data_IF_499216593167
#
_entry.id   IF_499216593167
#
_cell.length_a   1.000
_cell.length_b   1.000
_cell.length_c   1.000
_cell.angle_alpha   90.00
_cell.angle_beta   90.00
_cell.angle_gamma   90.00
#
_symmetry.space_group_name_H-M   'P 1'
#
loop_
_entity.id
_entity.type
_entity.pdbx_description
1 polymer ?
#
# COMPACT_ATOMS: atom_id res chain seq x y z
N UNK A 1 -70.68 17.99 20.66
CA UNK A 1 -69.69 17.43 21.90
C UNK A 1 -68.41 18.21 20.82
N UNK A 2 -67.43 19.25 21.26
CA UNK A 2 -66.54 19.57 20.43
C UNK A 2 -65.49 19.40 21.15
N UNK A 3 -64.92 18.33 20.84
CA UNK A 3 -63.56 18.49 21.97
C UNK A 3 -62.55 19.24 21.46
N UNK A 4 -62.45 20.05 22.44
CA UNK A 4 -61.36 21.08 22.16
C UNK A 4 -60.19 20.17 22.27
N UNK A 5 -58.91 20.03 21.41
CA UNK A 5 -57.52 19.31 21.72
C UNK A 5 -56.94 20.40 22.09
N UNK A 6 -56.19 20.47 23.45
CA UNK A 6 -55.13 21.42 23.92
C UNK A 6 -53.83 21.30 22.60
N UNK A 7 -53.90 22.33 22.11
CA UNK A 7 -52.47 22.15 21.49
C UNK A 7 -51.53 22.57 22.35
N UNK A 8 -50.61 21.41 22.43
CA UNK A 8 -49.46 21.75 23.25
C UNK A 8 -48.45 22.51 22.48
N UNK A 9 -48.55 23.96 22.70
CA UNK A 9 -47.99 24.86 22.00
C UNK A 9 -46.13 24.68 22.68
N UNK A 10 -45.13 24.37 21.30
CA UNK A 10 -43.46 23.64 21.49
C UNK A 10 -42.97 25.32 22.32
N UNK A 11 -42.94 24.76 23.67
CA UNK A 11 -41.94 25.82 24.35
C UNK A 11 -40.54 25.93 23.18
N UNK A 12 -39.94 27.05 23.79
CA UNK A 12 -39.06 28.12 22.69
C UNK A 12 -37.39 26.89 23.35
N UNK A 13 -38.11 26.56 24.77
CA UNK A 13 -36.72 26.30 25.42
C UNK A 13 -36.44 24.77 24.98
N UNK A 14 -37.85 24.03 24.76
CA UNK A 14 -37.46 22.87 24.08
C UNK A 14 -36.96 22.55 23.04
N UNK A 15 -37.49 23.64 21.69
CA UNK A 15 -36.19 23.51 20.57
C UNK A 15 -34.84 24.13 20.54
N UNK A 16 -34.77 25.16 22.25
CA UNK A 16 -33.15 24.74 22.39
C UNK A 16 -32.42 23.86 22.94
N UNK A 17 -33.13 23.17 23.86
CA UNK A 17 -32.33 21.68 24.47
C UNK A 17 -32.12 20.76 23.23
N UNK A 18 -33.21 20.81 22.51
CA UNK A 18 -33.39 19.68 20.96
C UNK A 18 -32.53 20.33 19.76
N UNK A 19 -31.96 21.30 19.97
CA UNK A 19 -30.63 21.52 19.36
C UNK A 19 -29.70 21.39 20.12
N UNK A 20 -29.50 21.49 20.98
CA UNK A 20 -28.13 21.16 21.86
C UNK A 20 -27.74 20.08 22.39
N UNK A 21 -28.71 18.82 22.22
CA UNK A 21 -28.74 17.56 21.96
C UNK A 21 -28.42 17.11 20.42
N UNK A 22 -29.02 17.81 19.08
CA UNK A 22 -28.68 17.35 18.18
C UNK A 22 -27.54 17.96 17.89
N UNK A 23 -27.10 19.07 18.19
CA UNK A 23 -25.16 19.36 18.04
C UNK A 23 -24.27 18.43 18.66
N UNK A 24 -24.82 18.48 19.81
CA UNK A 24 -23.65 17.01 20.15
C UNK A 24 -23.68 15.51 19.81
N UNK A 25 -25.12 15.09 19.15
CA UNK A 25 -25.19 13.99 18.25
C UNK A 25 -24.40 13.96 16.75
N UNK A 26 -24.28 15.23 16.42
CA UNK A 26 -23.52 15.01 14.65
C UNK A 26 -22.03 15.66 15.05
N UNK A 27 -21.93 16.23 15.79
CA UNK A 27 -19.93 15.92 16.86
C UNK A 27 -19.51 14.30 16.97
N UNK A 28 -20.60 13.53 16.92
CA UNK A 28 -19.79 12.08 17.35
C UNK A 28 -20.29 11.74 16.05
N UNK A 29 -20.91 11.83 15.18
CA UNK A 29 -20.88 11.64 13.75
C UNK A 29 -19.99 11.62 13.20
N UNK A 30 -19.61 12.90 13.20
CA UNK A 30 -18.16 13.18 12.80
C UNK A 30 -16.90 12.43 12.93
N UNK A 31 -17.30 12.19 14.23
CA UNK A 31 -16.06 11.76 14.87
C UNK A 31 -15.66 10.21 14.03
N UNK A 32 -16.93 9.68 14.01
CA UNK A 32 -17.12 8.59 13.65
C UNK A 32 -16.36 8.64 11.81
N UNK A 33 -17.01 9.36 11.69
CA UNK A 33 -16.82 9.31 9.74
C UNK A 33 -15.28 9.46 9.63
N UNK A 34 -14.64 10.72 10.53
CA UNK A 34 -13.27 10.17 10.36
C UNK A 34 -12.27 9.56 10.96
N UNK A 35 -12.66 8.52 11.41
CA UNK A 35 -12.01 7.00 12.27
C UNK A 35 -12.71 6.19 10.75
N UNK A 36 -14.06 6.19 10.24
CA UNK A 36 -13.99 5.13 9.05
C UNK A 36 -13.39 5.71 7.57
N UNK A 37 -12.62 6.98 7.54
CA UNK A 37 -12.07 7.38 6.35
C UNK A 37 -10.59 6.93 6.76
N UNK A 38 -10.28 7.28 7.66
CA UNK A 38 -8.87 6.19 7.90
C UNK A 38 -8.28 4.70 8.01
N UNK A 39 -9.72 4.46 8.46
CA UNK A 39 -9.64 2.51 8.24
C UNK A 39 -9.65 2.68 6.88
N UNK A 40 -10.56 2.89 6.19
CA UNK A 40 -10.54 2.80 4.44
C UNK A 40 -9.68 3.06 3.86
N UNK A 41 -8.43 4.54 4.06
CA UNK A 41 -7.57 4.51 3.24
C UNK A 41 -6.73 3.56 3.69
N UNK A 42 -6.45 2.89 5.21
CA UNK A 42 -5.57 1.90 5.56
C UNK A 42 -5.48 0.44 4.49
N UNK A 43 -6.87 0.23 4.77
CA UNK A 43 -7.23 -0.86 4.37
C UNK A 43 -7.54 -0.58 2.02
N UNK A 44 -7.47 0.48 1.68
CA UNK A 44 -7.07 0.74 0.38
C UNK A 44 -5.65 0.26 0.71
N UNK A 45 -4.58 1.25 0.91
CA UNK A 45 -3.25 1.11 0.95
C UNK A 45 -2.68 -0.40 0.92
N UNK A 46 -3.47 -1.22 1.73
CA UNK A 46 -3.53 -2.90 2.01
C UNK A 46 -3.64 -3.40 0.36
N UNK A 47 -4.42 -2.93 0.11
CA UNK A 47 -4.99 -3.72 -1.26
C UNK A 47 -3.96 -3.26 -2.21
N UNK A 48 -3.30 -2.34 -2.25
CA UNK A 48 -2.58 -1.58 -3.25
C UNK A 48 -1.14 -2.52 -3.38
N UNK A 49 -0.89 -2.97 -1.99
CA UNK A 49 0.26 -3.51 -1.78
C UNK A 49 0.35 -4.62 -2.06
N UNK A 50 -1.35 -5.71 -2.44
CA UNK A 50 -0.92 -6.94 -2.34
C UNK A 50 -1.31 -6.71 -3.97
N UNK A 51 -2.07 -6.05 -4.37
CA UNK A 51 -1.79 -6.22 -6.24
C UNK A 51 -0.72 -5.88 -6.89
N UNK A 52 -0.03 -5.14 -6.03
CA UNK A 52 1.33 -4.84 -6.58
C UNK A 52 2.86 -5.89 -6.44
N UNK A 53 2.46 -6.38 -5.42
CA UNK A 53 3.25 -7.87 -4.86
C UNK A 53 2.70 -8.83 -5.63
N UNK A 54 1.56 -8.89 -6.41
CA UNK A 54 1.34 -10.43 -7.00
C UNK A 54 1.38 -10.16 -8.45
N UNK A 55 1.31 -8.68 -9.26
CA UNK A 55 1.74 -8.28 -10.21
C UNK A 55 3.32 -8.53 -10.81
N UNK A 56 4.15 -8.58 -9.55
CA UNK A 56 5.63 -8.90 -9.44
C UNK A 56 5.56 -10.40 -9.84
N UNK A 57 4.55 -10.88 -8.77
CA UNK A 57 4.75 -12.40 -8.72
C UNK A 57 4.64 -12.98 -9.67
N UNK A 58 3.73 -12.70 -10.49
CA UNK A 58 3.07 -13.14 -12.23
C UNK A 58 4.40 -12.27 -13.09
N UNK A 59 5.18 -11.36 -13.18
CA UNK A 59 6.09 -11.11 -13.79
C UNK A 59 7.41 -12.46 -14.28
N UNK A 60 7.30 -13.00 -12.27
CA UNK A 60 8.76 -13.08 -12.18
C UNK A 60 8.56 -14.83 -12.81
N UNK A 61 7.02 -15.11 -12.71
CA UNK A 61 6.62 -16.28 -13.20
C UNK A 61 6.53 -16.35 -15.01
N UNK A 62 6.40 -15.25 -15.55
CA UNK A 62 6.75 -15.20 -16.89
C UNK A 62 7.81 -14.94 -17.50
N UNK A 63 8.97 -14.53 -16.26
CA UNK A 63 10.10 -14.38 -16.85
C UNK A 63 11.25 -15.12 -16.27
N UNK A 64 10.58 -16.29 -16.03
CA UNK A 64 11.38 -17.16 -14.97
C UNK A 64 13.04 -17.33 -15.05
N UNK A 65 13.47 -17.99 -16.47
CA UNK A 65 14.84 -17.48 -17.00
C UNK A 65 15.57 -16.35 -17.05
N UNK A 66 14.65 -15.22 -17.16
CA UNK A 66 15.92 -14.18 -16.99
C UNK A 66 15.93 -13.83 -15.56
N UNK A 67 15.09 -14.14 -14.71
CA UNK A 67 15.84 -13.94 -12.92
C UNK A 67 16.22 -14.96 -12.79
N UNK A 68 16.40 -16.41 -12.87
CA UNK A 68 17.20 -17.52 -12.21
C UNK A 68 18.34 -17.52 -12.71
N UNK A 69 18.75 -16.94 -14.03
CA UNK A 69 19.70 -17.03 -14.55
C UNK A 69 20.95 -15.40 -13.72
N UNK A 70 20.34 -14.71 -12.90
CA UNK A 70 20.86 -13.96 -12.14
C UNK A 70 22.08 -14.29 -11.12
N UNK A 71 22.77 -13.41 -10.78
CA UNK A 71 23.72 -13.92 -8.98
C UNK A 71 23.56 -13.13 -8.23
N UNK A 72 22.68 -11.96 -8.49
CA UNK A 72 21.96 -11.67 -7.29
C UNK A 72 20.84 -12.14 -6.67
N UNK A 73 20.75 -12.30 -5.56
CA UNK A 73 19.82 -12.83 -4.55
C UNK A 73 18.78 -11.47 -3.94
N UNK A 74 18.65 -10.16 -4.05
CA UNK A 74 17.97 -9.51 -3.63
C UNK A 74 17.80 -8.63 -4.69
N UNK A 75 16.88 -7.34 -4.86
CA UNK A 75 16.46 -6.20 -5.62
C UNK A 75 15.45 -5.41 -4.88
N UNK A 76 16.28 -4.17 -4.59
CA UNK A 76 15.51 -3.15 -3.73
C UNK A 76 14.63 -2.29 -4.94
N UNK A 77 13.88 -1.88 -4.58
CA UNK A 77 13.24 -0.85 -5.84
C UNK A 77 11.93 0.43 -4.90
N UNK A 78 12.85 1.30 -4.71
CA UNK A 78 12.83 2.39 -3.98
C UNK A 78 12.40 4.03 -5.04
N UNK A 79 11.43 4.94 -4.64
CA UNK A 79 11.86 6.06 -5.21
C UNK A 79 13.42 6.60 -6.43
N UNK A 80 13.07 7.19 -7.24
CA UNK A 80 14.15 7.64 -8.33
C UNK A 80 13.49 7.34 -9.60
N UNK A 81 14.56 8.01 -10.74
CA UNK A 81 14.27 8.02 -12.01
C UNK A 81 14.97 6.25 -12.13
N UNK A 82 14.05 5.61 -12.93
CA UNK A 82 15.06 4.51 -13.95
C UNK A 82 14.25 4.88 -15.53
N UNK A 83 15.48 4.71 -15.90
CA UNK A 83 15.57 4.60 -17.90
C UNK A 83 15.17 3.27 -17.99
N UNK A 84 14.10 3.66 -19.27
CA UNK A 84 13.07 1.98 -20.03
C UNK A 84 14.95 1.68 -20.42
N UNK A 85 14.91 0.53 -20.42
CA UNK A 85 15.89 -0.37 -21.35
C UNK A 85 15.67 -0.30 -22.92
N UNK A 86 16.88 0.13 -23.43
CA UNK A 86 16.73 0.31 -24.84
C UNK A 86 16.44 -0.23 -25.67
N UNK A 87 16.22 -1.88 -24.82
CA UNK A 87 15.37 -3.20 -25.83
C UNK A 87 13.87 -3.15 -25.96
N UNK A 88 13.52 -1.95 -25.07
CA UNK A 88 12.00 -1.96 -25.17
C UNK A 88 11.40 -0.17 -25.20
N UNK A 89 9.90 -0.64 -25.91
CA UNK A 89 9.85 0.98 -26.72
C UNK A 89 8.87 1.37 -25.59
N UNK A 90 8.25 2.91 -25.88
CA UNK A 90 7.34 3.19 -24.53
C UNK A 90 6.17 3.04 -25.79
N UNK A 91 5.86 2.29 -26.42
CA UNK A 91 4.39 1.74 -27.15
C UNK A 91 4.18 0.29 -26.85
N UNK A 92 5.29 -0.47 -25.88
CA UNK A 92 5.44 -1.78 -25.05
C UNK A 92 5.61 -2.56 -25.99
N UNK A 93 6.27 -2.31 -26.62
CA UNK A 93 7.27 -3.66 -28.25
C UNK A 93 8.35 -3.37 -27.50
N UNK A 94 8.99 -4.84 -27.65
CA UNK A 94 10.17 -5.35 -27.42
C UNK A 94 10.92 -5.90 -28.41
N UNK A 95 12.03 -5.45 -28.53
CA UNK A 95 13.02 -6.37 -29.27
C UNK A 95 14.45 -6.52 -28.89
N UNK A 96 14.70 -7.89 -29.09
CA UNK A 96 16.45 -8.20 -28.86
C UNK A 96 17.06 -7.93 -27.53
N UNK A 97 15.72 -8.14 -26.46
CA UNK A 97 16.12 -8.22 -24.83
C UNK A 97 16.82 -9.16 -24.86
N UNK A 98 17.79 -8.95 -23.73
CA UNK A 98 18.78 -10.10 -23.21
C UNK A 98 17.86 -10.10 -22.08
N UNK A 99 18.22 -11.56 -21.38
CA UNK A 99 18.08 -11.63 -19.85
C UNK A 99 18.12 -10.61 -18.92
N UNK A 100 19.18 -10.04 -19.31
CA UNK A 100 19.61 -8.63 -17.96
C UNK A 100 18.42 -7.91 -18.30
N UNK A 101 18.09 -7.55 -19.72
CA UNK A 101 17.07 -6.63 -20.03
C UNK A 101 15.93 -6.93 -19.56
N UNK A 102 15.23 -7.79 -20.12
CA UNK A 102 14.07 -8.20 -19.55
C UNK A 102 14.12 -8.19 -17.71
N UNK A 103 14.74 -8.50 -17.17
CA UNK A 103 14.24 -8.00 -15.61
C UNK A 103 14.70 -6.93 -15.24
N UNK A 104 15.85 -5.83 -16.10
CA UNK A 104 15.55 -4.21 -16.00
C UNK A 104 14.38 -3.93 -16.00
N UNK A 105 13.29 -4.00 -17.33
CA UNK A 105 12.49 -3.90 -17.71
C UNK A 105 11.27 -3.93 -16.79
N UNK A 106 10.95 -5.62 -16.05
CA UNK A 106 10.36 -6.22 -15.35
C UNK A 106 10.36 -4.80 -13.84
N UNK A 107 11.69 -4.76 -13.60
CA UNK A 107 11.83 -3.51 -12.23
C UNK A 107 11.36 -2.31 -12.85
N UNK A 108 11.35 -1.95 -13.80
CA UNK A 108 11.10 -0.40 -14.07
C UNK A 108 9.51 -0.21 -14.25
N UNK A 109 9.03 -1.42 -15.23
CA UNK A 109 7.21 -1.21 -14.73
C UNK A 109 6.80 -1.21 -13.52
N UNK A 110 7.32 -2.54 -12.89
CA UNK A 110 7.19 -2.63 -11.17
C UNK A 110 7.05 -1.12 -10.32
N UNK A 111 8.57 -0.37 -10.83
CA UNK A 111 8.70 0.71 -10.35
C UNK A 111 7.70 2.13 -10.39
N UNK A 112 7.48 1.77 -11.70
CA UNK A 112 6.72 2.67 -12.38
C UNK A 112 4.57 2.82 -11.51
N UNK A 113 4.42 1.68 -11.20
CA UNK A 113 3.50 0.76 -10.79
C UNK A 113 3.46 1.78 -9.09
N UNK A 114 4.91 0.99 -8.61
CA UNK A 114 4.96 1.82 -7.08
C UNK A 114 5.10 2.89 -6.73
N UNK A 115 5.82 3.84 -7.81
CA UNK A 115 5.27 5.40 -7.50
C UNK A 115 4.10 6.15 -7.96
N UNK A 116 3.10 4.92 -9.22
CA UNK A 116 1.96 5.84 -9.45
C UNK A 116 2.63 6.97 -10.46
N UNK A 117 3.41 6.62 -10.97
CA UNK A 117 3.44 7.12 -12.33
C UNK A 117 2.18 7.22 -13.72
N UNK A 118 1.78 6.07 -13.60
CA UNK A 118 0.21 5.81 -14.39
C UNK A 118 -1.09 6.59 -13.81
N UNK A 119 -1.16 7.01 -12.48
CA UNK A 119 -2.16 8.28 -11.80
C UNK A 119 -2.05 9.61 -11.93
N UNK A 120 -3.05 10.20 -13.27
CA UNK A 120 -2.72 11.50 -13.52
C UNK A 120 -4.11 11.53 -12.03
N UNK A 121 -3.65 13.08 -11.53
CA UNK A 121 -4.32 14.07 -10.92
C UNK A 121 -4.46 13.36 -9.22
N UNK A 122 -3.80 12.18 -8.51
CA UNK A 122 -3.10 11.47 -7.49
C UNK A 122 -1.92 11.36 -7.18
N UNK A 123 -1.55 12.13 -6.02
CA UNK A 123 -0.27 11.47 -5.35
C UNK A 123 0.40 10.05 -5.23
N UNK A 124 1.25 9.46 -5.03
CA UNK A 124 1.91 7.90 -4.68
C UNK A 124 0.83 7.47 -3.96
N UNK A 125 0.46 6.18 -4.64
CA UNK A 125 -0.76 5.48 -4.28
C UNK A 125 0.00 4.56 -2.91
N UNK A 126 1.11 4.42 -2.68
CA UNK A 126 1.54 4.77 -1.18
C UNK A 126 2.74 5.62 -1.21
N UNK A 127 2.73 5.59 0.41
CA UNK A 127 3.77 6.67 0.68
C UNK A 127 5.34 6.44 1.14
N UNK A 128 5.75 6.68 0.60
CA UNK A 128 7.55 6.56 0.61
C UNK A 128 7.54 4.72 0.04
N UNK A 129 7.23 4.42 -0.35
CA UNK A 129 6.78 2.93 -1.47
C UNK A 129 8.85 2.22 -1.33
N UNK A 130 8.74 1.12 -0.94
CA UNK A 130 9.63 0.47 -1.57
C UNK A 130 9.41 -1.43 -1.50
N UNK A 131 9.79 -1.82 -2.73
CA UNK A 131 9.74 -3.01 -2.96
C UNK A 131 10.89 -3.20 -2.74
N UNK A 132 11.13 -4.49 -2.47
CA UNK A 132 12.27 -5.80 -2.18
C UNK A 132 11.51 -7.32 -2.77
N UNK A 133 12.54 -7.43 -3.65
CA UNK A 133 12.57 -9.27 -3.90
C UNK A 133 13.61 -10.04 -3.40
N UNK A 134 13.49 -11.01 -2.86
CA UNK A 134 14.24 -11.69 -2.13
C UNK A 134 14.35 -13.59 -2.98
N UNK A 135 15.47 -14.09 -3.36
CA UNK A 135 15.94 -15.06 -4.26
C UNK A 135 16.54 -16.33 -2.60
N UNK A 136 15.40 -17.07 -1.99
CA UNK A 136 15.54 -17.88 -1.10
C UNK A 136 16.15 -18.93 -1.93
N UNK A 137 16.24 -20.35 -0.68
CA UNK A 137 16.78 -21.65 -1.28
C UNK A 137 15.47 -22.16 -2.03
N UNK A 138 15.76 -23.64 -2.68
CA UNK A 138 14.62 -23.84 -3.03
C UNK A 138 13.57 -23.43 -4.18
N UNK A 139 14.53 -22.07 -5.06
CA UNK A 139 13.46 -21.80 -5.92
C UNK A 139 12.50 -20.42 -5.39
N UNK A 140 12.35 -20.49 -4.01
CA UNK A 140 11.59 -20.30 -3.06
C UNK A 140 12.32 -18.19 -3.61
N UNK A 141 11.01 -17.58 -3.98
CA UNK A 141 11.24 -16.03 -3.90
C UNK A 141 10.11 -15.39 -3.51
N UNK A 142 10.44 -14.30 -2.72
CA UNK A 142 9.84 -13.15 -1.90
C UNK A 142 9.46 -11.98 -2.02
N UNK A 143 8.42 -11.75 -2.70
CA UNK A 143 8.63 -10.08 -2.51
C UNK A 143 7.49 -9.61 -1.70
N UNK A 144 8.34 -8.64 -1.69
CA UNK A 144 7.88 -7.37 -0.21
C UNK A 144 7.93 -6.61 -0.53
N UNK A 145 6.64 -5.55 0.11
CA UNK A 145 6.56 -4.07 0.00
C UNK A 145 5.93 -3.48 1.53
N UNK A 146 7.00 -2.74 1.28
CA UNK A 146 7.08 -1.63 2.45
C UNK A 146 6.73 -0.08 2.40
N UNK A 147 5.76 0.49 2.91
CA UNK A 147 5.41 1.89 2.94
C UNK A 147 4.93 2.21 4.05
N UNK A 148 4.96 3.54 4.22
CA UNK A 148 4.84 4.59 5.82
C UNK A 148 3.21 4.81 5.28
N UNK A 149 2.75 3.88 7.18
CA UNK A 149 1.40 4.24 7.46
C UNK A 149 1.47 6.15 8.16
N UNK A 150 0.22 6.26 8.88
CA UNK A 150 -0.67 7.59 8.61
C UNK A 150 0.15 7.57 10.54
N UNK A 151 -0.11 6.17 11.14
CA UNK A 151 0.11 6.09 12.43
C UNK A 151 0.73 5.23 13.05
N UNK A 152 1.82 5.35 14.10
CA UNK A 152 2.47 4.57 14.87
C UNK A 152 1.53 2.81 15.01
N UNK A 153 2.48 1.95 14.37
CA UNK A 153 1.91 0.67 15.04
C UNK A 153 2.43 0.26 16.30
N UNK A 154 1.67 -0.34 17.14
CA UNK A 154 2.70 -1.18 18.37
C UNK A 154 2.04 -2.21 18.01
N UNK A 155 3.13 -3.21 17.99
CA UNK A 155 2.70 -4.93 17.84
C UNK A 155 2.80 -5.21 19.21
N UNK A 156 2.36 -6.59 19.80
CA UNK A 156 2.50 -7.18 20.84
C UNK A 156 4.03 -7.91 21.49
N UNK A 157 4.99 -7.66 20.50
CA UNK A 157 5.86 -8.38 19.91
C UNK A 157 7.24 -8.03 20.97
N UNK A 158 7.95 -8.52 21.48
CA UNK A 158 8.91 -7.79 22.16
C UNK A 158 9.88 -7.40 20.95
N UNK A 159 10.32 -5.59 21.30
CA UNK A 159 11.21 -4.89 20.47
C UNK A 159 12.36 -5.89 19.94
N UNK A 160 11.67 -5.60 18.53
CA UNK A 160 12.63 -6.51 17.79
C UNK A 160 12.52 -7.58 16.90
N UNK A 161 11.04 -8.40 17.10
CA UNK A 161 10.45 -9.11 16.21
C UNK A 161 10.07 -8.93 14.74
N UNK A 162 10.76 -7.85 14.47
CA UNK A 162 10.23 -7.85 12.67
C UNK A 162 11.18 -9.01 12.80
N UNK A 163 10.56 -9.42 11.62
CA UNK A 163 11.12 -10.81 10.64
C UNK A 163 12.68 -10.49 10.41
N UNK A 164 13.50 -10.48 11.09
CA UNK A 164 14.63 -9.37 10.73
C UNK A 164 15.63 -9.76 9.42
N UNK A 165 15.45 -11.11 9.11
CA UNK A 165 16.14 -11.34 7.41
C UNK A 165 15.58 -10.59 6.63
N UNK A 166 14.03 -10.53 6.58
CA UNK A 166 13.21 -9.68 5.49
C UNK A 166 13.65 -7.75 5.32
N UNK A 167 13.58 -7.44 6.57
CA UNK A 167 13.67 -5.89 6.57
C UNK A 167 15.22 -5.85 6.25
N UNK A 168 16.42 -6.47 6.84
CA UNK A 168 17.65 -6.26 6.65
C UNK A 168 17.97 -6.04 5.37
N UNK A 169 17.67 -7.67 4.54
CA UNK A 169 18.04 -7.79 3.26
C UNK A 169 16.89 -6.39 2.05
N UNK A 170 16.14 -6.05 2.91
CA UNK A 170 15.57 -5.14 1.98
C UNK A 170 16.48 -3.33 2.36
N UNK A 171 17.15 -3.58 3.24
CA UNK A 171 17.92 -2.32 3.41
C UNK A 171 16.60 -1.47 4.56
N UNK A 172 15.91 -2.15 4.95
CA UNK A 172 15.11 -1.03 6.25
C UNK A 172 15.86 -1.43 7.25
N UNK A 173 16.48 -0.13 7.79
CA UNK A 173 17.17 -0.33 8.99
C UNK A 173 16.28 0.32 10.16
N UNK A 174 16.44 0.04 11.75
CA UNK A 174 15.69 0.97 12.82
C UNK A 174 14.56 0.49 12.53
N UNK A 175 13.69 0.90 13.72
CA UNK A 175 12.88 0.98 14.24
C UNK A 175 11.59 2.24 13.75
N UNK A 176 11.15 2.05 12.71
CA UNK A 176 10.32 2.56 11.87
C UNK A 176 8.63 2.43 12.62
N UNK A 177 8.11 3.04 13.41
CA UNK A 177 6.38 2.48 14.20
C UNK A 177 5.65 2.83 13.09
N UNK A 178 6.24 3.48 11.97
CA UNK A 178 4.65 3.96 11.11
C UNK A 178 5.03 2.99 9.97
N UNK A 179 5.89 2.36 9.87
CA UNK A 179 6.35 1.61 8.37
C UNK A 179 5.19 0.41 8.67
N UNK A 180 4.22 0.15 7.31
CA UNK A 180 3.98 -1.35 6.67
C UNK A 180 4.32 -1.93 6.04
N UNK A 181 4.00 -3.57 6.21
CA UNK A 181 4.47 -4.23 5.46
C UNK A 181 3.40 -5.17 5.10
N UNK A 182 3.52 -5.99 3.24
CA UNK A 182 3.10 -7.00 2.51
C UNK A 182 4.27 -7.68 2.24
N UNK A 183 4.43 -8.76 2.74
CA UNK A 183 4.98 -10.17 2.07
C UNK A 183 4.31 -11.25 1.42
N UNK A 184 4.67 -11.66 0.10
CA UNK A 184 4.76 -12.53 -0.42
C UNK A 184 5.62 -13.65 -0.56
N UNK A 185 5.46 -14.78 -0.01
CA UNK A 185 6.53 -15.89 -1.02
C UNK A 185 5.70 -17.18 -1.51
N UNK A 186 6.26 -17.29 -2.74
CA UNK A 186 5.99 -18.17 -3.70
C UNK A 186 7.30 -18.97 -4.10
N UNK A 187 7.19 -19.99 -4.55
CA UNK A 187 7.77 -20.78 -5.28
C UNK A 187 7.76 -20.85 -6.77
N UNK A 188 9.32 -20.85 -7.69
CA UNK A 188 8.84 -20.73 -8.68
C UNK A 188 9.31 -22.43 -9.54
#
# INVERSE_FOLDING_TARGET
>A
MRRLTCLAGFSLLEVMIAAVVLSFGLLGLVAMQVQAKFSSYEARQRTIASWLANDMVERLKVNRGAWELQASNTWIVSGGTSSLPSCANENGTMSGCSNADLLALDLYYWRQSLLGSAASGAGTTLRNPTGCIIKGANNALTVSIFWAGRESSHDGAAAGAVAPAITASCGIAGLDLTRRQFVLTTTL
#
